data_IF_087032307483
#
_entry.id   IF_087032307483
#
_cell.length_a   1.000
_cell.length_b   1.000
_cell.length_c   1.000
_cell.angle_alpha   90.00
_cell.angle_beta   90.00
_cell.angle_gamma   90.00
#
_symmetry.space_group_name_H-M   'P 1'
#
loop_
_entity.id
_entity.type
_entity.pdbx_description
1 polymer ?
#
# COMPACT_ATOMS: atom_id res chain seq x y z
N UNK A 1 -7.74 -36.44 12.28
CA UNK A 1 -7.59 -36.46 11.02
C UNK A 1 -6.26 -34.89 10.29
N UNK A 2 -5.15 -35.28 10.11
CA UNK A 2 -3.86 -34.64 9.94
C UNK A 2 -4.53 -34.21 9.07
N UNK A 3 -4.53 -32.58 8.88
CA UNK A 3 -5.04 -31.93 7.85
C UNK A 3 -3.85 -30.95 7.57
N UNK A 4 -2.88 -32.05 6.35
CA UNK A 4 -1.21 -31.46 6.87
C UNK A 4 -1.46 -31.52 4.50
N UNK A 5 -2.15 -30.01 4.69
CA UNK A 5 -1.66 -29.86 3.21
C UNK A 5 -1.16 -28.32 3.37
N UNK A 6 -0.11 -28.06 3.34
CA UNK A 6 0.99 -26.73 3.24
C UNK A 6 -0.05 -26.37 2.52
N UNK A 7 -0.77 -25.61 1.74
CA UNK A 7 -1.10 -25.03 0.40
C UNK A 7 -1.62 -24.13 1.00
N UNK A 8 -0.79 -23.12 0.06
CA UNK A 8 -0.85 -21.41 0.68
C UNK A 8 -2.47 -21.44 -0.22
N UNK A 9 -3.53 -21.11 1.15
CA UNK A 9 -4.62 -20.95 0.98
C UNK A 9 -4.72 -19.19 0.18
N UNK A 10 -5.72 -19.13 -0.68
CA UNK A 10 -5.21 -17.38 -1.63
C UNK A 10 -6.71 -16.49 -1.48
N UNK A 11 -6.17 -15.37 -1.34
CA UNK A 11 -7.63 -14.35 -0.64
C UNK A 11 -7.96 -14.29 -2.11
N UNK A 12 -9.02 -14.04 -2.32
CA UNK A 12 -9.99 -13.83 -3.79
C UNK A 12 -11.04 -14.67 -4.20
N UNK A 13 -12.20 -13.60 -4.85
CA UNK A 13 -13.22 -14.57 -5.30
C UNK A 13 -13.70 -14.48 -6.83
N UNK A 14 -14.12 -14.66 -7.57
CA UNK A 14 -13.44 -15.09 -8.82
C UNK A 14 -15.56 -14.06 -9.04
N UNK A 15 -15.36 -13.79 -9.48
CA UNK A 15 -16.49 -12.50 -9.87
C UNK A 15 -17.90 -13.47 -10.68
N UNK A 16 -17.57 -14.43 -11.69
CA UNK A 16 -17.75 -14.71 -12.77
C UNK A 16 -18.48 -16.30 -11.87
N UNK A 17 -17.90 -16.95 -11.17
CA UNK A 17 -18.32 -18.30 -10.64
C UNK A 17 -18.55 -18.32 -9.09
N UNK A 18 -18.12 -16.99 -8.17
CA UNK A 18 -18.25 -16.50 -7.20
C UNK A 18 -17.26 -17.76 -6.37
N UNK A 19 -16.44 -18.25 -6.68
CA UNK A 19 -15.59 -19.49 -5.76
C UNK A 19 -14.27 -18.34 -5.33
N UNK A 20 -13.43 -18.85 -4.70
CA UNK A 20 -12.34 -18.89 -4.56
C UNK A 20 -11.28 -18.93 -4.97
N UNK A 21 -10.51 -17.99 -5.42
CA UNK A 21 -9.37 -18.11 -6.55
C UNK A 21 -8.64 -19.42 -6.55
N UNK A 22 -7.95 -20.07 -7.69
CA UNK A 22 -7.11 -21.28 -7.54
C UNK A 22 -6.10 -20.72 -6.89
N UNK A 23 -5.31 -22.21 -5.78
CA UNK A 23 -4.12 -21.95 -5.54
C UNK A 23 -2.94 -21.54 -6.23
N UNK A 24 -2.27 -21.51 -5.85
CA UNK A 24 -0.79 -21.10 -6.69
C UNK A 24 -0.41 -22.77 -6.85
N UNK A 25 -0.07 -22.66 -7.92
CA UNK A 25 0.53 -24.55 -8.58
C UNK A 25 1.73 -24.61 -7.62
N UNK A 26 2.21 -25.39 -7.35
CA UNK A 26 3.54 -26.19 -7.42
C UNK A 26 4.63 -25.48 -8.29
N UNK A 27 3.98 -25.95 -9.35
CA UNK A 27 4.62 -25.29 -10.64
C UNK A 27 5.12 -23.85 -10.34
N UNK A 28 4.14 -23.22 -10.46
CA UNK A 28 4.07 -21.61 -10.15
C UNK A 28 5.10 -21.20 -9.03
N UNK A 29 5.07 -21.51 -8.13
CA UNK A 29 5.53 -21.88 -6.96
C UNK A 29 7.19 -22.30 -7.08
N UNK A 30 7.94 -23.16 -8.07
CA UNK A 30 9.25 -23.61 -8.12
C UNK A 30 9.36 -22.60 -9.12
N UNK A 31 8.77 -21.67 -10.34
CA UNK A 31 9.19 -21.02 -11.12
C UNK A 31 9.32 -19.66 -10.46
N UNK A 32 8.58 -19.30 -9.21
CA UNK A 32 9.25 -18.04 -8.61
C UNK A 32 10.61 -18.32 -8.20
N UNK A 33 10.68 -19.36 -7.31
CA UNK A 33 11.63 -19.71 -6.49
C UNK A 33 13.16 -19.86 -7.06
N UNK A 34 12.85 -20.38 -8.63
CA UNK A 34 14.49 -20.21 -9.73
C UNK A 34 14.21 -19.15 -10.07
N UNK A 35 13.52 -18.15 -10.10
CA UNK A 35 13.69 -16.80 -10.87
C UNK A 35 13.97 -15.85 -9.37
N UNK A 36 14.15 -16.21 -8.38
CA UNK A 36 14.35 -15.66 -7.17
C UNK A 36 16.03 -16.20 -6.89
N UNK A 37 16.56 -17.32 -7.23
CA UNK A 37 17.39 -17.90 -7.12
C UNK A 37 18.58 -17.02 -8.14
N UNK A 38 18.66 -16.41 -8.60
CA UNK A 38 19.45 -16.03 -9.66
C UNK A 38 19.95 -14.75 -8.80
N UNK A 39 21.61 -14.65 -8.81
CA UNK A 39 21.85 -13.16 -8.40
C UNK A 39 22.04 -12.03 -9.28
N UNK A 40 21.61 -10.91 -8.20
CA UNK A 40 21.21 -9.59 -8.87
C UNK A 40 21.75 -8.98 -7.74
N UNK A 41 21.93 -7.37 -8.19
CA UNK A 41 22.67 -6.82 -6.78
C UNK A 41 21.68 -6.12 -6.01
N UNK A 42 20.27 -6.21 -5.99
CA UNK A 42 19.10 -6.30 -4.89
C UNK A 42 19.56 -7.47 -4.08
N UNK A 43 19.84 -8.33 -4.34
CA UNK A 43 19.85 -9.71 -3.69
C UNK A 43 21.16 -9.47 -2.82
N UNK A 44 22.37 -9.23 -3.17
CA UNK A 44 23.80 -9.07 -2.50
C UNK A 44 23.36 -7.98 -1.72
N UNK A 45 22.46 -6.38 -2.24
CA UNK A 45 21.96 -5.42 -1.15
C UNK A 45 21.06 -5.93 0.20
N UNK A 46 20.48 -7.04 -0.49
CA UNK A 46 19.37 -7.29 1.11
C UNK A 46 20.13 -8.71 2.20
N UNK A 47 20.69 -9.49 1.35
CA UNK A 47 21.81 -10.20 2.29
C UNK A 47 23.00 -9.44 3.08
N UNK A 48 22.73 -8.47 2.29
CA UNK A 48 23.93 -7.67 3.39
C UNK A 48 23.21 -6.64 4.65
N UNK A 49 21.70 -6.33 4.21
CA UNK A 49 20.94 -6.04 5.30
C UNK A 49 20.47 -6.83 6.79
N UNK A 50 20.70 -8.50 6.26
CA UNK A 50 20.46 -9.30 6.92
C UNK A 50 21.83 -9.81 7.91
N UNK A 51 23.35 -9.14 7.67
CA UNK A 51 23.91 -9.90 8.46
C UNK A 51 24.13 -9.34 9.68
N UNK A 52 24.97 -10.19 10.41
CA UNK A 52 24.86 -9.83 12.08
C UNK A 52 25.25 -8.62 12.73
N UNK A 53 25.92 -7.86 11.36
CA UNK A 53 27.12 -6.73 12.24
C UNK A 53 26.20 -5.59 11.18
N UNK A 54 25.50 -5.63 10.03
CA UNK A 54 24.75 -4.70 9.62
C UNK A 54 24.04 -3.43 10.68
N UNK A 55 24.15 -2.23 10.32
CA UNK A 55 23.66 -1.43 10.89
C UNK A 55 22.17 -1.45 11.18
N UNK A 56 21.53 -1.51 12.31
CA UNK A 56 19.77 -1.62 12.78
C UNK A 56 18.87 -0.13 11.94
N UNK A 57 19.67 0.29 11.82
CA UNK A 57 18.89 1.66 10.84
C UNK A 57 18.15 1.23 9.68
N UNK A 58 17.40 1.23 9.22
CA UNK A 58 16.81 1.05 8.08
C UNK A 58 16.24 2.26 7.61
N UNK A 59 16.25 3.05 6.68
CA UNK A 59 15.65 4.31 5.81
C UNK A 59 17.28 5.10 5.82
N UNK A 60 16.93 6.22 6.31
CA UNK A 60 17.91 7.45 7.34
C UNK A 60 19.41 7.13 7.68
N UNK A 61 20.02 7.25 7.85
CA UNK A 61 21.46 8.10 8.41
C UNK A 61 20.87 8.59 9.88
N UNK A 62 22.35 8.54 10.97
CA UNK A 62 21.46 8.40 12.37
C UNK A 62 21.89 9.94 12.57
N UNK A 63 22.13 10.93 11.56
CA UNK A 63 22.21 12.35 11.30
C UNK A 63 21.00 13.03 11.35
N UNK A 64 19.86 12.21 11.12
CA UNK A 64 18.62 12.66 11.25
C UNK A 64 17.52 12.50 12.03
N UNK A 65 17.28 13.44 12.84
CA UNK A 65 16.46 13.02 14.51
C UNK A 65 15.13 12.30 13.56
N UNK A 66 14.27 13.22 13.26
CA UNK A 66 13.67 12.99 12.76
C UNK A 66 12.53 12.91 11.29
N UNK A 67 12.49 11.18 10.80
CA UNK A 67 12.72 11.10 9.57
C UNK A 67 11.25 10.94 9.26
N UNK A 68 10.46 11.42 9.78
CA UNK A 68 9.09 12.14 9.02
C UNK A 68 9.34 13.37 8.86
N UNK A 69 10.26 14.84 9.67
CA UNK A 69 10.45 15.65 9.24
C UNK A 69 11.19 16.17 7.48
N UNK A 70 10.09 16.48 7.16
CA UNK A 70 10.95 16.90 5.57
C UNK A 70 11.93 17.71 5.70
N UNK A 71 11.89 18.36 6.48
CA UNK A 71 13.33 19.21 6.18
C UNK A 71 14.49 18.74 6.61
N UNK A 72 14.58 17.56 6.92
CA UNK A 72 15.51 16.50 7.51
C UNK A 72 16.05 15.36 6.21
N UNK A 73 14.68 14.95 6.49
CA UNK A 73 14.58 13.57 5.29
C UNK A 73 14.30 14.03 3.66
N UNK A 74 13.87 14.71 3.90
CA UNK A 74 14.01 15.61 1.88
C UNK A 74 12.35 14.81 1.62
N UNK A 75 12.12 15.35 0.28
CA UNK A 75 10.98 15.05 -0.63
C UNK A 75 11.67 15.05 -2.09
N UNK A 76 11.23 14.02 -2.71
CA UNK A 76 11.12 13.96 -4.35
C UNK A 76 10.41 13.54 -5.00
N UNK A 77 10.01 14.08 -6.19
CA UNK A 77 9.28 13.47 -7.11
C UNK A 77 9.81 12.98 -8.92
N UNK A 78 9.42 12.15 -8.28
CA UNK A 78 10.03 11.03 -10.30
C UNK A 78 9.10 10.59 -11.18
N UNK A 79 9.07 11.40 -12.28
CA UNK A 79 8.25 11.76 -13.21
C UNK A 79 8.74 10.94 -14.31
N UNK A 80 8.22 9.89 -14.46
CA UNK A 80 7.94 9.43 -15.89
C UNK A 80 8.58 10.25 -17.21
N UNK A 81 9.63 9.99 -17.97
CA UNK A 81 10.04 10.57 -19.25
C UNK A 81 9.27 11.21 -20.11
N UNK A 82 8.13 10.57 -20.55
CA UNK A 82 7.18 10.84 -21.38
C UNK A 82 6.09 11.35 -20.31
N UNK A 83 6.06 11.77 -18.91
CA UNK A 83 4.97 12.62 -18.10
C UNK A 83 4.65 13.95 -19.25
N UNK A 84 3.24 13.88 -18.89
CA UNK A 84 2.72 14.77 -19.50
C UNK A 84 2.66 16.26 -19.16
N UNK A 85 2.88 17.35 -19.69
CA UNK A 85 2.87 18.58 -19.15
C UNK A 85 1.58 19.04 -18.08
N UNK A 86 0.71 18.21 -18.55
CA UNK A 86 -0.72 18.80 -17.89
C UNK A 86 -0.48 17.88 -16.57
N UNK A 87 0.35 17.05 -16.49
CA UNK A 87 -0.30 15.84 -15.13
C UNK A 87 1.12 17.02 -13.98
N UNK A 88 2.05 17.08 -14.93
CA UNK A 88 2.98 18.29 -14.04
C UNK A 88 2.57 19.47 -13.26
N UNK A 89 1.56 19.98 -14.11
CA UNK A 89 0.64 21.10 -13.80
C UNK A 89 -0.44 20.75 -12.75
N UNK A 90 -1.36 19.35 -12.65
CA UNK A 90 -2.07 19.16 -12.18
C UNK A 90 -1.83 18.95 -10.45
N UNK A 91 -0.28 18.76 -10.34
CA UNK A 91 0.34 18.47 -9.49
C UNK A 91 1.42 19.66 -8.59
N UNK A 92 0.93 20.66 -9.03
CA UNK A 92 1.84 21.55 -9.04
C UNK A 92 0.77 22.37 -7.29
N UNK A 93 -0.04 21.76 -6.94
CA UNK A 93 -0.26 22.33 -5.38
C UNK A 93 0.41 21.64 -4.56
N UNK A 94 0.74 20.16 -4.38
CA UNK A 94 1.50 19.54 -4.03
C UNK A 94 2.76 19.16 -3.72
N UNK A 95 3.48 19.89 -5.48
CA UNK A 95 4.56 20.67 -5.13
C UNK A 95 4.85 21.40 -4.52
N UNK A 96 4.58 22.51 -4.21
CA UNK A 96 4.88 23.25 -3.86
C UNK A 96 4.50 23.73 -2.12
N UNK A 97 3.63 22.84 -1.85
CA UNK A 97 3.72 22.36 -0.54
C UNK A 97 4.74 21.83 0.17
N UNK A 98 5.10 20.82 -0.69
CA UNK A 98 5.92 19.59 -0.13
C UNK A 98 7.36 20.76 -0.18
N UNK A 99 7.78 21.46 -1.23
CA UNK A 99 8.48 22.28 -1.33
C UNK A 99 8.78 23.08 -0.26
N UNK A 100 7.43 23.62 0.10
CA UNK A 100 8.00 24.59 1.16
C UNK A 100 8.15 23.81 2.87
N UNK A 101 7.97 22.33 2.63
CA UNK A 101 7.96 21.56 4.28
C UNK A 101 9.54 21.45 4.34
N UNK A 102 9.88 20.71 2.58
CA UNK A 102 11.23 19.67 2.90
C UNK A 102 12.53 21.23 2.56
N UNK A 103 12.44 22.26 2.11
CA UNK A 103 13.52 22.94 1.23
C UNK A 103 14.29 22.95 0.60
N UNK A 104 15.32 22.58 0.33
CA UNK A 104 16.52 22.79 -0.34
C UNK A 104 16.63 20.76 -0.43
N UNK A 105 16.23 20.11 0.39
CA UNK A 105 16.06 18.83 0.15
C UNK A 105 14.66 18.36 -1.03
N UNK A 106 13.77 19.18 -1.13
CA UNK A 106 13.25 19.25 -2.44
C UNK A 106 14.06 19.10 -3.48
N UNK A 107 13.45 17.78 -4.53
CA UNK A 107 14.46 17.52 -5.69
C UNK A 107 12.80 17.30 -6.83
N UNK A 108 12.78 17.55 -8.22
CA UNK A 108 12.28 16.80 -9.57
C UNK A 108 13.05 16.45 -10.19
N UNK A 109 12.76 14.98 -10.11
CA UNK A 109 13.27 14.17 -11.17
C UNK A 109 12.11 14.13 -12.21
N UNK A 110 12.87 14.95 -13.74
CA UNK A 110 11.98 14.99 -14.99
C UNK A 110 13.46 15.09 -16.26
N UNK A 111 12.26 14.55 -17.38
CA UNK A 111 13.40 14.13 -18.21
C UNK A 111 14.78 13.92 -17.95
N UNK A 112 15.77 14.41 -18.03
CA UNK A 112 17.24 13.68 -18.30
C UNK A 112 17.56 13.31 -16.93
N UNK A 113 17.15 13.65 -15.70
CA UNK A 113 17.52 13.25 -14.36
C UNK A 113 16.52 12.22 -14.00
N UNK A 114 15.45 12.12 -14.54
CA UNK A 114 14.12 10.78 -14.60
C UNK A 114 15.09 9.75 -15.27
N UNK A 115 14.79 8.58 -14.12
CA UNK A 115 14.60 7.34 -14.78
C UNK A 115 14.40 7.10 -16.21
N UNK A 116 15.74 6.22 -17.00
CA UNK A 116 15.27 5.93 -18.84
C UNK A 116 14.30 4.75 -18.58
N UNK A 117 13.65 4.33 -19.71
CA UNK A 117 13.01 3.19 -19.77
C UNK A 117 13.85 1.91 -19.65
N UNK A 118 13.80 1.20 -18.68
CA UNK A 118 14.27 -0.28 -18.48
C UNK A 118 15.97 0.30 -17.93
N UNK A 119 16.34 1.41 -17.37
CA UNK A 119 17.06 2.00 -16.71
C UNK A 119 17.33 1.02 -14.92
N UNK A 120 18.71 0.05 -15.24
CA UNK A 120 18.19 -0.29 -13.38
C UNK A 120 18.45 0.63 -12.41
N UNK A 121 17.65 0.66 -11.43
CA UNK A 121 17.40 1.56 -10.31
C UNK A 121 18.88 1.98 -10.17
N UNK A 122 20.24 0.97 -9.91
CA UNK A 122 20.99 1.25 -9.10
C UNK A 122 21.94 2.55 -10.26
N UNK A 123 21.80 2.07 -11.32
CA UNK A 123 22.54 3.26 -12.29
C UNK A 123 21.92 4.53 -12.09
N UNK A 124 20.64 4.56 -11.97
CA UNK A 124 19.77 5.78 -11.97
C UNK A 124 20.40 6.61 -10.56
N UNK A 125 20.27 5.77 -9.43
CA UNK A 125 20.57 6.13 -7.99
C UNK A 125 21.95 6.95 -8.31
N UNK A 126 23.14 5.90 -8.88
CA UNK A 126 24.64 6.55 -8.79
C UNK A 126 24.75 7.46 -9.67
N UNK A 127 24.20 7.84 -10.74
CA UNK A 127 24.14 9.19 -11.49
C UNK A 127 23.36 10.90 -10.99
N UNK A 128 22.78 10.11 -9.97
CA UNK A 128 22.00 11.12 -9.15
C UNK A 128 22.47 11.40 -7.98
N UNK A 129 23.81 10.87 -7.19
CA UNK A 129 24.98 11.18 -6.50
C UNK A 129 25.20 10.42 -5.35
N UNK A 130 24.04 9.38 -5.38
CA UNK A 130 23.60 8.15 -4.26
C UNK A 130 23.63 7.32 -4.42
N UNK A 131 24.22 6.03 -3.37
CA UNK A 131 24.18 4.21 -3.33
C UNK A 131 23.35 3.83 -2.91
N UNK A 132 22.77 2.43 -3.65
CA UNK A 132 22.40 1.76 -2.56
C UNK A 132 22.60 1.22 -1.25
N UNK A 133 22.23 1.48 -0.49
CA UNK A 133 22.70 2.06 1.30
C UNK A 133 21.85 3.14 2.01
N UNK A 134 21.86 3.03 3.19
CA UNK A 134 21.36 4.06 3.73
C UNK A 134 21.68 5.22 3.87
N UNK A 135 19.93 5.82 3.31
CA UNK A 135 19.65 6.86 2.58
C UNK A 135 20.55 8.19 3.59
N UNK A 136 21.15 9.03 2.98
CA UNK A 136 21.81 10.46 3.50
C UNK A 136 20.96 11.70 2.48
N UNK A 137 20.15 11.89 2.77
CA UNK A 137 19.44 13.06 2.09
C UNK A 137 19.85 13.98 1.42
N UNK A 138 21.22 14.71 1.61
CA UNK A 138 21.87 15.26 1.60
C UNK A 138 22.85 14.97 0.42
N UNK A 139 23.12 13.93 0.00
CA UNK A 139 23.74 13.22 -1.06
C UNK A 139 22.77 12.93 -2.28
N UNK A 140 22.01 13.84 -2.53
CA UNK A 140 21.53 13.82 -4.46
C UNK A 140 20.26 13.46 -4.28
N UNK A 141 20.02 12.46 -3.45
CA UNK A 141 18.56 12.04 -3.11
C UNK A 141 17.64 11.61 -2.53
N UNK A 142 16.40 12.38 -2.02
CA UNK A 142 15.67 12.64 -0.64
C UNK A 142 15.14 11.31 -0.38
N UNK A 143 14.74 11.20 1.48
CA UNK A 143 14.04 9.76 1.94
C UNK A 143 12.90 9.97 0.86
N UNK A 144 12.00 10.64 1.17
CA UNK A 144 10.81 10.06 0.12
C UNK A 144 10.78 10.45 -1.06
N UNK A 145 10.05 9.52 -2.11
CA UNK A 145 10.30 9.45 -3.31
C UNK A 145 9.12 9.48 -4.06
N UNK A 146 8.21 9.96 -4.64
CA UNK A 146 6.61 10.05 -5.33
C UNK A 146 7.16 9.20 -6.69
N UNK A 147 6.74 8.85 -6.83
CA UNK A 147 6.80 7.87 -8.48
C UNK A 147 5.91 8.81 -9.50
N UNK A 148 5.69 9.11 -10.41
CA UNK A 148 4.28 9.49 -11.11
C UNK A 148 4.43 8.85 -12.76
N UNK A 149 3.70 8.04 -12.64
CA UNK A 149 3.91 6.78 -13.99
C UNK A 149 3.61 6.05 -13.58
N UNK A 150 3.13 4.99 -15.17
CA UNK A 150 2.47 3.81 -14.82
C UNK A 150 3.68 2.87 -14.55
N UNK A 151 3.48 1.43 -14.49
CA UNK A 151 4.77 0.74 -14.44
C UNK A 151 5.06 0.25 -15.36
N UNK A 152 4.38 0.38 -16.87
CA UNK A 152 5.07 0.74 -17.71
C UNK A 152 6.26 1.60 -17.92
N UNK A 153 6.31 2.60 -17.63
CA UNK A 153 7.25 3.88 -18.13
C UNK A 153 8.03 3.97 -16.95
N UNK A 154 7.59 3.71 -15.50
CA UNK A 154 8.40 3.32 -14.33
C UNK A 154 8.49 2.14 -14.09
N UNK A 155 9.26 0.68 -14.11
CA UNK A 155 9.02 -0.33 -13.67
C UNK A 155 8.91 -0.49 -12.57
N UNK A 156 7.92 -1.68 -11.58
CA UNK A 156 8.60 -1.84 -10.59
C UNK A 156 9.48 -2.62 -9.80
N UNK A 157 10.21 -3.14 -10.77
CA UNK A 157 11.47 -3.29 -10.30
C UNK A 157 12.40 -2.07 -9.79
N UNK A 158 12.51 -1.24 -10.55
CA UNK A 158 12.56 0.29 -10.27
C UNK A 158 12.53 0.31 -8.68
N UNK A 159 11.23 0.56 -8.51
CA UNK A 159 10.43 0.87 -7.27
C UNK A 159 10.36 0.14 -6.21
N UNK A 160 10.62 -1.30 -6.60
CA UNK A 160 10.86 -2.35 -5.04
C UNK A 160 12.75 -2.43 -4.41
N UNK A 161 13.49 -2.14 -5.88
CA UNK A 161 15.00 -2.02 -5.45
C UNK A 161 14.80 -0.40 -4.89
N UNK A 162 14.19 0.69 -4.93
CA UNK A 162 14.46 2.01 -4.03
C UNK A 162 13.90 1.62 -2.77
N UNK A 163 12.62 1.02 -2.57
CA UNK A 163 11.76 0.81 -1.30
C UNK A 163 12.93 -0.56 -0.25
N UNK A 164 14.11 -0.99 -0.73
CA UNK A 164 14.98 -1.51 0.14
C UNK A 164 15.65 0.08 1.07
N UNK A 165 15.58 0.72 0.58
CA UNK A 165 15.99 2.12 2.00
C UNK A 165 15.34 3.24 1.43
N UNK A 166 14.54 3.76 0.58
CA UNK A 166 13.74 5.29 0.39
C UNK A 166 12.28 4.58 0.82
N UNK A 167 11.65 5.69 0.60
CA UNK A 167 10.51 5.39 0.90
C UNK A 167 9.25 6.04 0.02
N UNK A 168 9.01 4.48 -1.13
CA UNK A 168 8.72 4.97 -2.23
C UNK A 168 7.43 5.41 -1.97
N UNK A 169 6.57 6.20 -2.81
CA UNK A 169 5.10 5.96 -3.09
C UNK A 169 5.04 5.74 -4.63
N UNK A 170 3.83 5.67 -5.29
CA UNK A 170 3.59 5.92 -6.48
C UNK A 170 1.89 6.49 -6.82
N UNK A 171 2.41 7.23 -7.75
CA UNK A 171 0.64 7.77 -8.19
C UNK A 171 0.44 7.65 -9.71
N UNK A 172 -0.14 6.69 -10.04
CA UNK A 172 -1.15 6.76 -11.83
C UNK A 172 -2.48 6.65 -11.60
N UNK A 173 -2.67 7.53 -12.39
CA UNK A 173 -4.19 7.99 -12.84
C UNK A 173 -4.52 7.89 -14.33
N UNK A 174 -5.27 7.78 -14.90
CA UNK A 174 -5.98 7.47 -16.29
C UNK A 174 -5.64 9.43 -17.16
N UNK A 175 -6.27 10.34 -16.10
CA UNK A 175 -6.46 11.51 -16.09
C UNK A 175 -5.52 12.71 -15.41
N UNK A 176 -5.13 13.74 -15.99
CA UNK A 176 -4.90 14.65 -15.45
C UNK A 176 -5.57 15.68 -13.94
N UNK A 177 -6.81 15.32 -14.52
CA UNK A 177 -8.10 15.92 -13.58
C UNK A 177 -8.28 14.66 -12.38
N UNK A 178 -7.29 13.58 -12.68
CA UNK A 178 -7.56 12.83 -11.43
C UNK A 178 -6.02 13.26 -10.63
N UNK A 179 -5.29 13.46 -11.12
CA UNK A 179 -3.90 14.08 -10.02
C UNK A 179 -4.49 15.08 -9.67
N UNK A 180 -5.10 15.99 -10.40
CA UNK A 180 -5.61 17.43 -9.65
C UNK A 180 -6.21 17.28 -8.25
N UNK A 181 -6.98 16.16 -8.30
CA UNK A 181 -8.29 15.98 -7.34
C UNK A 181 -7.17 15.45 -6.23
N UNK A 182 -6.40 13.93 -6.11
CA UNK A 182 -5.68 13.74 -5.54
C UNK A 182 -4.68 14.87 -4.81
N UNK A 183 -4.07 15.95 -5.58
CA UNK A 183 -3.07 16.84 -5.01
C UNK A 183 -3.76 17.14 -3.97
N UNK A 184 -5.10 18.44 -4.67
CA UNK A 184 -6.00 19.38 -3.53
C UNK A 184 -6.50 18.46 -2.37
N UNK A 185 -6.63 17.65 -2.38
CA UNK A 185 -7.25 16.37 -1.78
C UNK A 185 -5.97 15.75 -0.52
N UNK A 186 -4.81 15.80 -1.14
CA UNK A 186 -3.74 15.41 0.25
C UNK A 186 -3.53 16.71 0.51
N UNK A 187 -3.49 17.71 -0.26
CA UNK A 187 -2.92 19.46 0.35
C UNK A 187 -4.30 19.73 1.47
N UNK A 188 -5.28 19.71 1.11
CA UNK A 188 -6.57 19.97 2.01
C UNK A 188 -6.70 19.29 3.66
N UNK A 189 -6.05 18.35 3.47
CA UNK A 189 -6.14 17.05 4.19
C UNK A 189 -4.85 17.59 5.33
N UNK A 190 -3.96 18.05 5.06
CA UNK A 190 -2.71 18.26 5.70
C UNK A 190 -2.50 19.36 6.39
N UNK A 191 -3.16 20.34 5.58
CA UNK A 191 -3.17 22.11 5.86
C UNK A 191 -4.44 22.33 6.85
N UNK A 192 -5.55 21.72 6.66
CA UNK A 192 -7.03 21.26 7.48
C UNK A 192 -6.43 22.00 9.37
N UNK A 193 -6.97 22.75 9.52
CA UNK A 193 -6.80 23.45 10.95
C UNK A 193 -7.74 22.07 11.79
N UNK A 194 -8.39 21.60 11.30
CA UNK A 194 -9.60 20.09 11.96
C UNK A 194 -9.31 19.11 11.83
N UNK A 195 -8.87 17.95 12.44
CA UNK A 195 -9.01 16.45 11.52
C UNK A 195 -10.11 16.52 11.66
N UNK A 196 -10.60 15.82 10.69
CA UNK A 196 -11.97 14.93 10.77
C UNK A 196 -12.31 13.59 10.60
N UNK A 197 -11.08 12.91 11.44
CA UNK A 197 -11.06 11.72 11.89
C UNK A 197 -11.54 11.41 13.43
N UNK A 198 -11.93 10.80 13.96
CA UNK A 198 -11.60 10.61 15.11
C UNK A 198 -10.60 9.29 15.58
N UNK A 199 -9.94 9.51 16.97
CA UNK A 199 -9.27 8.50 17.31
C UNK A 199 -10.19 6.96 17.75
N UNK A 200 -10.32 6.61 16.55
CA UNK A 200 -10.95 5.29 16.52
C UNK A 200 -10.36 4.59 15.60
N UNK A 201 -10.51 3.24 15.84
CA UNK A 201 -10.26 1.62 14.59
C UNK A 201 -11.79 1.02 14.37
N UNK A 202 -11.85 1.12 13.72
CA UNK A 202 -13.26 0.35 12.44
C UNK A 202 -12.38 -1.44 12.36
N UNK A 203 -12.42 -1.94 12.94
CA UNK A 203 -12.62 -3.53 12.75
C UNK A 203 -13.68 -4.41 12.21
N UNK A 204 -13.03 -4.64 10.50
CA UNK A 204 -14.32 -5.01 9.73
C UNK A 204 -13.94 -6.17 9.03
N UNK A 205 -14.51 -7.55 9.61
CA UNK A 205 -14.55 -8.67 9.22
C UNK A 205 -15.42 -9.52 8.78
N UNK A 206 -15.62 -10.75 7.36
CA UNK A 206 -16.36 -11.56 7.34
C UNK A 206 -15.96 -12.69 7.80
N UNK A 207 -17.05 -13.72 8.06
CA UNK A 207 -16.80 -14.96 7.77
C UNK A 207 -17.85 -15.76 7.19
N UNK A 208 -17.32 -16.23 6.16
CA UNK A 208 -18.24 -16.68 5.62
C UNK A 208 -18.14 -18.51 6.10
N UNK A 209 -19.36 -19.29 5.78
CA UNK A 209 -19.25 -20.74 6.73
C UNK A 209 -18.66 -21.68 5.32
N UNK A 210 -18.72 -21.60 3.79
CA UNK A 210 -17.58 -22.22 3.37
C UNK A 210 -16.30 -21.81 2.52
N UNK A 211 -15.72 -21.12 3.59
CA UNK A 211 -14.48 -20.14 2.94
C UNK A 211 -13.62 -20.36 4.23
N UNK A 212 -13.01 -21.06 4.04
CA UNK A 212 -11.63 -21.02 5.45
C UNK A 212 -10.89 -20.06 5.39
N UNK A 213 -10.42 -19.44 4.56
CA UNK A 213 -9.59 -18.04 4.32
C UNK A 213 -10.11 -17.02 5.88
N UNK A 214 -11.41 -16.98 5.17
CA UNK A 214 -12.15 -15.90 6.45
C UNK A 214 -12.40 -16.41 7.73
N UNK A 215 -12.96 -17.51 7.61
CA UNK A 215 -12.40 -18.18 8.92
C UNK A 215 -11.44 -18.20 9.61
N UNK A 216 -10.33 -18.49 9.15
CA UNK A 216 -8.94 -18.29 9.68
C UNK A 216 -8.44 -16.93 9.97
N UNK A 217 -8.95 -15.67 9.02
CA UNK A 217 -8.78 -14.30 9.80
C UNK A 217 -9.67 -13.90 10.90
N UNK A 218 -10.73 -14.48 10.65
CA UNK A 218 -11.86 -14.34 12.03
C UNK A 218 -10.88 -14.58 13.32
N UNK A 219 -10.90 -15.91 13.66
CA UNK A 219 -10.05 -16.71 14.79
C UNK A 219 -8.62 -16.47 14.71
N UNK A 220 -8.00 -16.35 14.10
CA UNK A 220 -6.64 -16.09 14.16
C UNK A 220 -6.26 -14.32 14.70
N UNK A 221 -6.54 -13.26 13.65
CA UNK A 221 -6.68 -12.31 14.16
C UNK A 221 -7.44 -11.11 14.01
N UNK A 222 -8.89 -11.76 13.42
CA UNK A 222 -9.80 -10.47 13.92
C UNK A 222 -10.25 -10.56 15.46
N UNK A 223 -10.68 -11.80 15.80
CA UNK A 223 -11.29 -11.71 17.41
C UNK A 223 -10.21 -11.49 18.16
N UNK A 224 -8.55 -12.25 18.08
CA UNK A 224 -7.72 -11.58 19.01
C UNK A 224 -7.56 -10.32 19.77
N UNK A 225 -7.95 -9.22 18.32
CA UNK A 225 -7.57 -7.95 18.50
C UNK A 225 -8.61 -7.39 19.15
N UNK A 226 -9.51 -7.91 19.29
CA UNK A 226 -10.99 -7.69 19.91
C UNK A 226 -10.75 -7.74 21.91
N UNK A 227 -9.52 -8.70 22.50
CA UNK A 227 -9.33 -8.85 23.52
C UNK A 227 -8.62 -7.94 24.19
N UNK A 228 -9.23 -7.74 25.83
CA UNK A 228 -8.29 -6.44 26.43
C UNK A 228 -7.35 -7.37 27.06
N UNK A 229 -7.43 -8.38 27.10
CA UNK A 229 -6.23 -9.60 28.16
C UNK A 229 -5.10 -10.09 27.15
N UNK A 230 -5.25 -9.97 25.75
CA UNK A 230 -4.07 -10.31 24.73
C UNK A 230 -2.91 -9.64 25.51
N UNK A 231 -1.64 -9.98 24.81
CA UNK A 231 -0.30 -9.46 25.06
C UNK A 231 -0.31 -8.48 24.57
N UNK A 232 -1.34 -8.03 23.72
CA UNK A 232 -1.37 -6.51 23.24
C UNK A 232 -2.67 -5.44 23.33
N UNK A 233 -3.21 -5.73 24.46
CA UNK A 233 -4.95 -5.45 24.47
C UNK A 233 -5.28 -5.43 23.45
N UNK A 234 -6.57 -4.70 23.61
CA UNK A 234 -7.59 -5.08 22.20
C UNK A 234 -6.67 -3.67 21.46
N UNK A 235 -6.88 -3.80 20.22
CA UNK A 235 -6.62 -2.95 18.74
C UNK A 235 -7.28 -1.25 19.24
N UNK A 236 -5.70 -0.81 19.22
CA UNK A 236 -5.56 0.39 19.83
C UNK A 236 -5.94 1.17 20.95
N UNK A 237 -5.90 0.38 21.65
CA UNK A 237 -6.11 0.36 23.24
C UNK A 237 -5.21 1.49 23.94
N UNK A 238 -3.58 0.90 23.35
CA UNK A 238 -2.71 1.78 24.16
C UNK A 238 -2.37 2.73 23.70
N UNK A 239 -2.46 2.77 22.50
CA UNK A 239 -3.01 4.28 21.33
C UNK A 239 -3.95 4.97 22.13
N UNK A 240 -5.03 4.56 22.94
CA UNK A 240 -5.85 5.34 23.47
C UNK A 240 -6.98 5.41 22.42
N UNK A 241 -7.22 4.46 20.97
CA UNK A 241 -8.05 4.64 20.29
C UNK A 241 -9.54 3.85 20.52
N UNK A 242 -10.52 4.54 20.32
CA UNK A 242 -11.91 3.30 20.35
C UNK A 242 -12.09 2.58 19.18
N UNK A 243 -11.76 0.66 19.84
CA UNK A 243 -12.66 -0.16 18.64
C UNK A 243 -14.41 -0.06 18.65
N UNK A 244 -14.27 -0.41 17.13
CA UNK A 244 -15.53 -0.85 16.50
C UNK A 244 -15.75 -1.68 15.85
N UNK A 245 -16.12 -2.53 16.04
CA UNK A 245 -16.14 -4.27 15.39
C UNK A 245 -17.27 -4.50 14.64
N UNK A 246 -17.17 -4.75 13.60
CA UNK A 246 -18.12 -5.00 12.31
C UNK A 246 -17.75 -6.66 12.18
N UNK A 247 -18.06 -7.15 12.97
CA UNK A 247 -17.36 -8.95 12.30
C UNK A 247 -18.81 -9.94 11.98
N UNK A 248 -18.52 -10.38 11.11
CA UNK A 248 -19.36 -11.42 10.75
C UNK A 248 -20.55 -11.01 10.17
N UNK A 249 -21.94 -11.40 10.83
CA UNK A 249 -23.17 -10.88 10.36
C UNK A 249 -23.22 -9.22 10.28
N UNK A 250 -22.20 -8.80 11.14
CA UNK A 250 -22.09 -7.12 11.21
C UNK A 250 -21.04 -6.62 9.97
N UNK A 251 -20.78 -7.61 9.19
CA UNK A 251 -19.61 -7.09 7.85
C UNK A 251 -20.40 -6.83 6.94
N UNK A 252 -21.34 -5.92 6.78
CA UNK A 252 -22.08 -5.95 5.58
C UNK A 252 -21.79 -4.85 4.82
N UNK A 253 -22.21 -4.77 3.32
CA UNK A 253 -22.09 -3.74 2.65
C UNK A 253 -22.30 -2.42 2.83
N UNK A 254 -23.86 -2.02 3.76
CA UNK A 254 -24.24 -0.99 3.91
C UNK A 254 -23.34 -0.43 5.68
N UNK A 255 -22.66 -1.36 6.49
CA UNK A 255 -21.83 -0.73 7.06
C UNK A 255 -20.56 -0.42 7.27
N UNK A 256 -20.02 -0.89 6.04
CA UNK A 256 -19.10 -0.71 5.35
C UNK A 256 -19.10 0.58 4.78
N UNK A 257 -20.43 0.95 3.94
CA UNK A 257 -20.47 2.05 3.79
C UNK A 257 -20.68 3.41 5.13
N UNK A 258 -21.40 2.91 5.93
CA UNK A 258 -21.64 3.52 6.88
C UNK A 258 -20.29 4.06 7.64
N UNK A 259 -19.04 3.42 7.61
CA UNK A 259 -17.67 3.33 8.30
C UNK A 259 -16.92 4.39 7.41
N UNK A 260 -16.81 4.09 6.00
CA UNK A 260 -16.53 5.11 5.15
C UNK A 260 -16.88 6.89 5.13
N UNK A 261 -18.21 7.08 5.27
CA UNK A 261 -19.03 8.31 5.59
C UNK A 261 -18.98 9.02 6.97
N UNK A 262 -18.32 7.96 8.21
CA UNK A 262 -18.50 8.34 9.36
C UNK A 262 -20.34 8.27 9.98
N UNK A 263 -20.61 7.79 9.28
CA UNK A 263 -22.47 7.32 9.86
C UNK A 263 -22.31 6.20 10.96
N UNK A 264 -21.03 5.81 11.94
CA UNK A 264 -20.95 4.99 12.72
C UNK A 264 -21.28 5.96 13.87
N UNK A 265 -20.94 5.40 15.38
CA UNK A 265 -21.02 5.73 16.59
C UNK A 265 -19.39 6.18 16.77
N UNK A 266 -19.58 8.00 16.91
CA UNK A 266 -18.36 8.35 16.93
C UNK A 266 -17.38 9.00 15.73
N UNK A 267 -18.01 8.85 14.58
CA UNK A 267 -17.60 9.43 13.16
C UNK A 267 -16.76 8.67 12.74
N UNK A 268 -16.13 9.61 11.44
CA UNK A 268 -15.16 8.28 10.74
C UNK A 268 -14.00 8.39 11.56
N UNK A 269 -13.40 6.53 11.30
CA UNK A 269 -12.70 5.94 12.33
C UNK A 269 -11.28 6.96 11.34
N UNK A 270 -9.85 6.89 12.23
CA UNK A 270 -8.78 7.15 11.73
C UNK A 270 -7.86 6.11 11.12
N UNK A 271 -8.63 4.68 11.34
CA UNK A 271 -7.89 3.63 10.88
C UNK A 271 -9.13 2.41 10.51
N UNK A 272 -8.80 1.49 9.62
CA UNK A 272 -9.92 0.95 9.28
C UNK A 272 -9.37 -0.29 8.85
N UNK A 273 -8.82 -1.77 9.59
CA UNK A 273 -8.68 -2.55 9.50
C UNK A 273 -9.39 -3.84 8.42
N UNK A 274 -9.41 -4.22 7.56
CA UNK A 274 -10.35 -5.20 7.12
C UNK A 274 -9.91 -6.75 6.99
N UNK A 275 -10.76 -7.38 7.12
CA UNK A 275 -10.13 -9.26 6.84
C UNK A 275 -11.33 -9.60 6.11
N UNK A 276 -11.36 -9.43 4.82
CA UNK A 276 -12.22 -9.92 3.25
C UNK A 276 -11.55 -10.54 2.57
N UNK A 277 -12.21 -11.11 1.58
CA UNK A 277 -12.00 -11.11 0.21
C UNK A 277 -11.96 -10.12 -0.63
N UNK A 278 -10.84 -9.89 -1.91
CA UNK A 278 -10.84 -8.93 -3.13
C UNK A 278 -11.51 -9.63 -4.21
N UNK A 279 -12.74 -8.82 -5.25
CA UNK A 279 -13.22 -9.82 -6.00
C UNK A 279 -12.04 -9.56 -7.40
N UNK A 280 -11.99 -10.79 -7.80
CA UNK A 280 -11.31 -10.51 -9.43
C UNK A 280 -12.42 -10.92 -10.53
N UNK A 281 -12.38 -10.09 -11.57
CA UNK A 281 -12.79 -10.14 -13.00
C UNK A 281 -12.03 -10.59 -14.12
N UNK A 282 -12.69 -11.18 -14.56
CA UNK A 282 -12.03 -12.55 -15.92
C UNK A 282 -11.56 -10.89 -16.76
N UNK A 283 -10.36 -11.11 -17.68
CA UNK A 283 -9.37 -10.64 -18.11
C UNK A 283 -10.82 -10.13 -19.22
N UNK A 284 -11.21 -8.84 -19.67
CA UNK A 284 -11.74 -8.41 -20.59
C UNK A 284 -13.26 -8.17 -20.26
N UNK A 285 -13.74 -8.49 -18.72
CA UNK A 285 -14.53 -7.79 -18.16
C UNK A 285 -14.93 -6.28 -18.43
N UNK A 286 -15.73 -5.93 -18.85
CA UNK A 286 -16.06 -4.34 -18.67
C UNK A 286 -16.42 -3.76 -17.39
N UNK A 287 -16.64 -4.41 -15.83
CA UNK A 287 -16.46 -4.15 -15.13
C UNK A 287 -14.83 -4.07 -14.16
N UNK A 288 -13.96 -5.02 -15.00
CA UNK A 288 -12.78 -4.56 -13.99
C UNK A 288 -12.26 -3.88 -13.84
N UNK A 289 -12.34 -2.73 -14.65
CA UNK A 289 -11.73 -1.60 -14.61
C UNK A 289 -12.32 -0.68 -13.39
N UNK A 290 -13.27 -0.68 -13.02
CA UNK A 290 -13.75 -0.16 -12.08
C UNK A 290 -14.16 -0.84 -10.63
N UNK A 291 -14.25 -2.23 -10.64
CA UNK A 291 -14.54 -2.86 -9.52
C UNK A 291 -13.37 -4.30 -9.23
N UNK A 292 -12.27 -3.89 -9.79
CA UNK A 292 -11.45 -4.95 -8.98
C UNK A 292 -10.97 -4.61 -7.89
N UNK A 293 -10.60 -6.31 -7.17
CA UNK A 293 -10.53 -5.79 -5.88
C UNK A 293 -11.10 -5.43 -5.10
N UNK A 294 -12.83 -5.32 -5.08
CA UNK A 294 -13.23 -4.73 -4.19
C UNK A 294 -13.70 -5.44 -3.34
N UNK A 295 -14.19 -5.22 -1.82
CA UNK A 295 -14.33 -5.77 -0.97
C UNK A 295 -15.88 -6.85 -0.62
N UNK A 296 -15.59 -7.65 -1.14
CA UNK A 296 -16.68 -8.94 -0.39
C UNK A 296 -16.91 -9.14 0.97
N UNK A 297 -18.20 -8.34 1.17
CA UNK A 297 -19.13 -8.31 2.34
C UNK A 297 -20.24 -9.20 2.50
N UNK A 298 -19.91 -9.44 3.97
CA UNK A 298 -20.92 -10.78 4.66
C UNK A 298 -22.34 -11.01 3.83
N UNK A 299 -23.35 -9.99 2.87
CA UNK A 299 -23.94 -10.14 2.47
C UNK A 299 -24.00 -11.34 1.15
N UNK A 300 -23.30 -11.07 0.99
CA UNK A 300 -22.98 -12.62 -0.07
C UNK A 300 -23.29 -14.07 0.82
N UNK A 301 -23.56 -14.41 0.42
CA UNK A 301 -24.41 -16.14 0.89
C UNK A 301 -23.26 -17.25 0.90
N UNK A 302 -21.89 -16.51 0.07
CA UNK A 302 -21.28 -17.70 -0.18
C UNK A 302 -21.37 -18.96 -1.81
N UNK A 303 -22.29 -18.56 -2.38
CA UNK A 303 -22.86 -19.83 -3.67
C UNK A 303 -23.32 -18.64 -4.84
N UNK A 304 -23.26 -18.77 -6.18
CA UNK A 304 -23.40 -18.38 -7.00
C UNK A 304 -23.09 -16.73 -7.29
N UNK A 305 -23.70 -16.13 -8.31
CA UNK A 305 -22.77 -15.26 -9.08
C UNK A 305 -22.87 -13.75 -7.79
N UNK A 306 -21.88 -12.72 -7.72
CA UNK A 306 -21.60 -12.19 -6.70
C UNK A 306 -22.69 -10.68 -6.86
N UNK A 307 -23.87 -9.93 -6.25
CA UNK A 307 -24.40 -9.32 -6.60
C UNK A 307 -23.59 -7.71 -6.27
N UNK A 308 -24.09 -6.54 -6.80
CA UNK A 308 -22.76 -5.54 -6.60
C UNK A 308 -23.83 -4.83 -5.02
N UNK A 309 -24.28 -5.54 -4.18
CA UNK A 309 -24.94 -4.79 -3.20
C UNK A 309 -24.00 -5.51 -1.79
N UNK A 310 -23.41 -7.05 -2.57
CA UNK A 310 -22.44 -7.61 -1.80
C UNK A 310 -20.86 -7.24 -1.42
N UNK A 311 -20.32 -6.54 -2.77
CA UNK A 311 -18.96 -6.10 -2.45
C UNK A 311 -19.14 -4.31 -2.26
#
# INVERSE_FOLDING_TARGET
MNDSSDEALVMGISASSGQPLPHVTTEGLSAMAKREAQPNAERSSLESRTAPDAPKFRGVVREIDDPNNLAEAGWGVVFARDCAPAIRQALQPLIELRKKQAGDLFKLFEGASAPAPGEPAVKWINRNGATLDVVDPYKGIPYFLLLVGSPESIPFELQYTLDMYWAVGRLFFSTPEEYARYAVSVVAYEVAPVVKTSRQVALFATAHDFDRATQLFMAKVAEPLTKPDGPYGALGSKQQFALRTFLGKDATNEHFAKILTGDIDGGMPALIVSGTHGMEFDLGDARQAEAQGALVCQDWPGYGSIGANQW
#
